data_IF_192208673338
#
_entry.id   IF_192208673338
#
_cell.length_a   1.000
_cell.length_b   1.000
_cell.length_c   1.000
_cell.angle_alpha   90.00
_cell.angle_beta   90.00
_cell.angle_gamma   90.00
#
_symmetry.space_group_name_H-M   'P 1'
#
loop_
_entity.id
_entity.type
_entity.pdbx_description
1 polymer ?
#
# COMPACT_ATOMS: atom_id res chain seq x y z
N UNK A 1 7.13 25.04 1.02
CA UNK A 1 8.13 24.40 1.33
C UNK A 1 8.58 24.25 2.56
N UNK A 2 7.92 23.08 2.88
CA UNK A 2 8.71 22.25 4.18
C UNK A 2 8.16 20.83 3.99
N UNK A 3 9.71 20.36 3.02
CA UNK A 3 9.89 19.00 3.21
C UNK A 3 10.21 18.40 4.54
N UNK A 4 9.48 17.75 5.44
CA UNK A 4 10.14 16.64 6.39
C UNK A 4 8.89 15.69 6.56
N UNK A 5 9.64 14.11 7.54
CA UNK A 5 8.82 13.96 7.72
C UNK A 5 8.02 12.48 6.63
N UNK A 6 8.24 12.04 5.82
CA UNK A 6 7.78 10.32 5.74
C UNK A 6 8.84 9.42 5.91
N UNK A 7 8.12 8.66 7.27
CA UNK A 7 9.28 7.99 8.00
C UNK A 7 8.66 6.83 7.70
N UNK A 8 9.15 6.19 6.87
CA UNK A 8 8.15 4.98 6.25
C UNK A 8 8.98 3.64 6.90
N UNK A 9 7.97 3.16 8.05
CA UNK A 9 7.69 2.09 8.57
C UNK A 9 7.59 0.94 7.89
N UNK A 10 8.47 0.36 7.12
CA UNK A 10 8.32 -0.72 6.51
C UNK A 10 8.32 -1.90 7.71
N UNK A 11 6.75 -2.53 7.65
CA UNK A 11 6.46 -3.05 9.00
C UNK A 11 6.40 -4.89 8.10
N UNK A 12 7.50 -5.41 8.24
CA UNK A 12 7.89 -6.92 7.94
C UNK A 12 7.15 -7.62 8.81
N UNK A 13 5.79 -8.57 8.59
CA UNK A 13 5.98 -9.37 9.49
C UNK A 13 6.09 -10.88 9.81
N UNK A 14 6.94 -11.14 9.47
CA UNK A 14 8.15 -12.26 9.60
C UNK A 14 7.38 -13.35 10.88
N UNK A 15 7.44 -14.63 10.69
CA UNK A 15 7.06 -15.31 11.74
C UNK A 15 8.41 -16.70 11.76
N UNK A 16 9.52 -15.82 11.38
CA UNK A 16 10.59 -16.74 12.17
C UNK A 16 12.06 -15.29 13.22
N UNK A 17 11.85 -15.93 13.90
CA UNK A 17 12.72 -14.98 15.25
C UNK A 17 14.35 -14.98 14.47
N UNK A 18 14.85 -15.60 13.57
CA UNK A 18 15.92 -15.21 13.05
C UNK A 18 16.14 -13.45 12.02
N UNK A 19 14.80 -13.17 11.23
CA UNK A 19 14.50 -12.09 10.79
C UNK A 19 13.92 -10.84 11.71
N UNK A 20 13.69 -11.53 12.45
CA UNK A 20 12.79 -10.36 13.50
C UNK A 20 14.10 -9.50 13.82
N UNK A 21 15.08 -10.57 14.60
CA UNK A 21 16.32 -10.08 15.34
C UNK A 21 17.11 -9.19 14.60
N UNK A 22 17.25 -9.35 12.92
CA UNK A 22 18.02 -8.93 12.05
C UNK A 22 17.29 -7.65 11.62
N UNK A 23 15.49 -7.47 11.18
CA UNK A 23 15.04 -5.97 11.29
C UNK A 23 15.19 -5.27 12.60
N UNK A 24 14.78 -5.92 14.17
CA UNK A 24 15.72 -4.85 15.34
C UNK A 24 17.07 -4.51 15.64
N UNK A 25 18.26 -5.20 14.34
CA UNK A 25 19.61 -4.59 14.54
C UNK A 25 19.17 -3.32 13.50
N UNK A 26 18.37 -3.20 12.50
CA UNK A 26 18.71 -2.22 11.69
C UNK A 26 17.89 -1.65 12.42
N UNK A 27 16.82 -1.50 13.17
CA UNK A 27 15.74 -0.10 13.72
C UNK A 27 16.64 0.29 14.55
N UNK A 28 17.93 -0.45 15.53
CA UNK A 28 19.39 0.10 16.54
C UNK A 28 20.24 1.28 16.07
N UNK A 29 19.97 0.96 14.79
CA UNK A 29 20.98 2.03 13.51
C UNK A 29 20.65 3.32 13.38
N UNK A 30 19.22 3.86 13.33
CA UNK A 30 18.84 5.07 13.05
C UNK A 30 19.09 5.55 11.54
N UNK A 31 18.80 4.53 10.62
CA UNK A 31 19.20 4.94 9.24
C UNK A 31 17.98 5.93 8.83
N UNK A 32 18.02 7.10 9.13
CA UNK A 32 17.19 8.17 8.30
C UNK A 32 17.52 8.25 6.64
N UNK A 33 16.96 7.21 6.52
CA UNK A 33 17.44 7.22 4.84
C UNK A 33 16.04 8.35 4.45
N UNK A 34 16.91 9.16 3.93
CA UNK A 34 16.32 10.65 3.21
C UNK A 34 16.42 10.11 1.47
N UNK A 35 15.11 10.68 0.69
CA UNK A 35 14.12 10.08 -0.51
C UNK A 35 15.30 10.58 -1.35
N UNK A 36 16.10 11.44 -1.25
CA UNK A 36 17.07 11.66 -2.60
C UNK A 36 17.87 11.37 -3.39
N UNK A 37 18.79 9.71 -2.78
CA UNK A 37 19.35 9.17 -3.32
C UNK A 37 18.78 7.48 -3.43
N UNK A 38 17.85 7.35 -4.05
CA UNK A 38 16.95 6.38 -3.40
C UNK A 38 17.14 4.78 -3.95
N UNK A 39 17.48 4.89 -5.45
CA UNK A 39 17.81 3.85 -6.07
C UNK A 39 19.12 3.13 -5.74
N UNK A 40 19.93 2.91 -5.63
CA UNK A 40 20.94 2.63 -4.86
C UNK A 40 20.99 1.95 -3.42
N UNK A 41 20.68 2.77 -2.56
CA UNK A 41 20.38 2.26 -1.35
C UNK A 41 19.01 1.50 -1.33
N UNK A 42 18.12 1.59 -2.14
CA UNK A 42 17.29 0.32 -1.73
C UNK A 42 17.33 -0.74 -2.16
N UNK A 43 18.02 -0.50 -3.84
CA UNK A 43 18.96 -2.33 -3.62
C UNK A 43 20.01 -2.85 -2.77
N UNK A 44 20.53 -1.77 -2.55
CA UNK A 44 21.39 -2.53 -1.53
C UNK A 44 21.07 -3.60 -0.48
N UNK A 45 20.27 -2.46 0.35
CA UNK A 45 19.00 -3.15 1.35
C UNK A 45 18.25 -4.54 1.24
N UNK A 46 17.79 -4.47 0.23
CA UNK A 46 16.83 -5.54 -0.85
C UNK A 46 18.10 -6.76 -1.39
N UNK A 47 19.09 -6.15 -1.84
CA UNK A 47 19.77 -7.72 -1.86
C UNK A 47 20.42 -8.33 -0.66
N UNK A 48 20.76 -7.22 0.48
CA UNK A 48 21.07 -8.28 1.62
C UNK A 48 19.54 -9.38 2.12
N UNK A 49 18.37 -8.79 2.12
CA UNK A 49 17.25 -9.85 2.49
C UNK A 49 17.10 -11.03 1.83
N UNK A 50 17.22 -10.37 0.19
CA UNK A 50 17.25 -11.56 -0.89
C UNK A 50 18.27 -12.32 -0.30
N UNK A 51 19.35 -12.45 -0.04
CA UNK A 51 20.41 -13.54 -0.02
C UNK A 51 20.24 -14.13 0.70
N UNK A 52 19.38 -13.84 2.23
CA UNK A 52 19.09 -14.07 3.26
C UNK A 52 18.20 -15.05 3.18
N UNK A 53 16.91 -14.82 2.46
CA UNK A 53 16.06 -15.28 1.55
C UNK A 53 16.38 -16.34 1.24
N UNK A 54 17.16 -16.18 0.54
CA UNK A 54 17.49 -17.54 -0.53
C UNK A 54 18.00 -18.52 0.29
N UNK A 55 19.07 -18.24 1.38
CA UNK A 55 19.34 -19.13 2.14
C UNK A 55 18.40 -19.76 3.39
N UNK A 56 17.47 -19.40 3.23
CA UNK A 56 16.04 -19.92 3.94
C UNK A 56 15.45 -20.91 2.82
N UNK A 57 15.20 -20.33 2.04
CA UNK A 57 14.41 -21.23 0.80
C UNK A 57 15.48 -22.66 0.56
N UNK A 58 16.52 -22.56 0.72
CA UNK A 58 17.33 -24.03 0.92
C UNK A 58 17.13 -24.97 1.83
N UNK A 59 16.92 -24.33 3.07
CA UNK A 59 16.84 -25.00 4.07
C UNK A 59 15.30 -25.65 4.72
N UNK A 60 14.57 -24.90 4.26
CA UNK A 60 13.13 -25.06 4.74
C UNK A 60 12.40 -25.02 3.07
N UNK A 61 11.01 -25.55 3.45
CA UNK A 61 10.28 -25.81 1.85
C UNK A 61 9.24 -24.85 2.47
N UNK A 62 9.73 -23.37 2.06
CA UNK A 62 8.53 -22.67 1.88
C UNK A 62 7.45 -22.38 0.76
N UNK A 63 6.48 -23.77 1.17
CA UNK A 63 4.86 -23.64 0.19
C UNK A 63 4.07 -22.88 0.80
N UNK A 64 4.40 -21.78 1.60
CA UNK A 64 3.80 -20.78 2.08
C UNK A 64 4.52 -19.64 1.59
N UNK A 65 3.91 -18.94 0.28
CA UNK A 65 4.53 -17.53 -0.08
C UNK A 65 3.81 -16.18 0.44
N UNK A 66 5.12 -15.99 1.10
CA UNK A 66 4.88 -14.77 1.64
C UNK A 66 4.14 -13.41 1.18
N UNK A 67 3.65 -12.15 1.32
CA UNK A 67 3.65 -11.45 1.04
C UNK A 67 3.97 -10.28 1.52
N UNK A 68 4.11 -9.28 -0.27
CA UNK A 68 5.23 -8.49 -0.10
C UNK A 68 3.60 -6.97 0.21
N UNK A 69 3.89 -6.11 1.36
CA UNK A 69 2.86 -4.64 1.15
C UNK A 69 4.18 -3.74 0.61
N UNK A 70 3.67 -3.34 -0.11
CA UNK A 70 4.24 -1.60 -0.45
C UNK A 70 3.60 -0.43 -0.66
N UNK A 71 4.28 0.63 -0.38
CA UNK A 71 3.10 2.00 -0.57
C UNK A 71 3.20 1.99 -2.49
N UNK A 72 2.49 2.88 -2.71
CA UNK A 72 2.69 3.19 -4.35
C UNK A 72 3.79 3.52 -4.99
N UNK A 73 4.44 4.50 -4.64
CA UNK A 73 6.07 4.87 -5.10
C UNK A 73 7.28 3.62 -4.82
N UNK A 74 6.81 3.31 -3.58
CA UNK A 74 7.92 1.89 -3.52
C UNK A 74 7.89 0.66 -4.28
N UNK A 75 6.67 -0.04 -3.94
CA UNK A 75 6.06 -0.96 -5.09
C UNK A 75 6.27 -0.88 -6.63
N UNK A 76 6.42 0.53 -7.13
CA UNK A 76 6.96 0.84 -8.44
C UNK A 76 8.37 0.64 -8.48
N UNK A 77 9.37 1.52 -7.65
CA UNK A 77 10.37 0.84 -7.36
C UNK A 77 10.79 -0.46 -7.72
N UNK A 78 10.45 -0.91 -6.23
CA UNK A 78 11.24 -2.48 -5.96
C UNK A 78 10.04 -3.34 -7.15
N UNK A 79 9.28 -3.16 -7.56
CA UNK A 79 8.95 -3.95 -8.85
C UNK A 79 9.22 -3.71 -9.82
N UNK A 80 10.23 -2.55 -10.16
CA UNK A 80 10.49 -2.25 -11.03
C UNK A 80 9.19 -1.83 -12.34
N UNK A 81 8.89 -1.06 -12.02
CA UNK A 81 7.13 -0.75 -12.90
C UNK A 81 7.36 0.29 -13.01
N UNK A 82 6.61 1.13 -13.77
CA UNK A 82 6.16 2.68 -13.68
C UNK A 82 5.10 3.20 -12.67
N UNK A 83 5.47 4.18 -12.15
CA UNK A 83 4.86 4.74 -11.17
C UNK A 83 3.15 4.64 -11.69
N UNK A 84 2.42 4.60 -9.90
CA UNK A 84 1.17 4.77 -10.51
C UNK A 84 0.02 5.51 -11.17
N UNK A 85 1.18 6.31 -11.45
CA UNK A 85 0.92 7.64 -12.44
C UNK A 85 0.94 7.12 -13.84
N UNK A 86 1.63 6.26 -14.37
CA UNK A 86 1.72 5.95 -15.83
C UNK A 86 1.38 4.91 -16.23
N UNK A 87 1.19 4.73 -17.60
CA UNK A 87 0.00 3.92 -18.52
C UNK A 87 0.50 2.13 -18.48
N UNK A 88 -0.46 1.77 -17.80
CA UNK A 88 -0.33 0.53 -17.01
C UNK A 88 0.04 -0.08 -15.66
N UNK A 89 0.46 1.31 -14.97
CA UNK A 89 0.93 1.42 -13.87
C UNK A 89 0.37 0.34 -12.48
N UNK A 90 -0.65 -0.01 -13.14
CA UNK A 90 -1.43 -0.82 -12.22
C UNK A 90 -0.58 -2.37 -12.00
N UNK A 91 -0.45 -3.52 -10.89
CA UNK A 91 -0.08 -4.44 -11.36
C UNK A 91 -0.50 -5.27 -10.82
N UNK A 92 -2.10 -5.15 -11.15
CA UNK A 92 -3.27 -6.40 -10.78
C UNK A 92 -4.05 -6.52 -12.00
N UNK A 93 -3.78 -5.29 -12.75
CA UNK A 93 -5.18 -4.96 -14.31
C UNK A 93 -4.04 -4.42 -14.94
N UNK A 94 -4.34 -4.71 -16.41
CA UNK A 94 -3.89 -4.24 -17.62
C UNK A 94 -4.33 -2.69 -18.40
N UNK A 95 -5.28 -2.23 -17.11
CA UNK A 95 -6.05 -0.82 -17.65
C UNK A 95 -5.13 -0.09 -17.64
N UNK A 96 -5.38 0.78 -18.92
CA UNK A 96 -4.88 1.79 -19.06
C UNK A 96 -5.47 3.03 -18.61
N UNK A 97 -5.15 4.04 -18.13
CA UNK A 97 -5.19 5.05 -17.78
C UNK A 97 -5.99 6.18 -19.22
N UNK A 98 -7.08 7.13 -18.77
CA UNK A 98 -7.38 7.79 -19.98
C UNK A 98 -7.95 9.04 -19.50
N UNK A 99 -7.97 10.02 -20.41
CA UNK A 99 -8.38 11.44 -20.58
C UNK A 99 -7.57 12.41 -20.12
N UNK A 100 -7.17 13.59 -19.99
CA UNK A 100 -6.59 14.90 -19.59
C UNK A 100 -6.21 14.75 -17.92
N UNK A 101 -6.49 14.00 -17.19
CA UNK A 101 -5.81 13.66 -15.62
C UNK A 101 -6.24 12.33 -15.85
N UNK A 102 -4.89 11.99 -15.31
CA UNK A 102 -4.48 10.59 -15.16
C UNK A 102 -5.44 9.68 -14.43
N UNK A 103 -6.63 9.29 -14.79
CA UNK A 103 -7.70 8.29 -14.18
C UNK A 103 -7.83 6.98 -15.19
N UNK A 104 -8.13 5.78 -14.12
CA UNK A 104 -8.88 4.84 -13.88
C UNK A 104 -10.17 5.05 -14.52
N UNK A 105 -11.08 4.72 -15.64
CA UNK A 105 -12.23 4.37 -16.17
C UNK A 105 -12.79 3.85 -16.06
N UNK A 106 -14.10 4.35 -14.64
CA UNK A 106 -15.08 3.18 -14.40
C UNK A 106 -15.21 2.17 -15.70
N UNK A 107 -15.41 1.24 -15.77
CA UNK A 107 -16.31 0.60 -16.86
C UNK A 107 -17.38 -0.52 -16.33
N UNK A 108 -18.79 0.08 -16.63
CA UNK A 108 -19.65 -0.58 -16.14
C UNK A 108 -19.95 -2.24 -16.72
N UNK A 109 -19.25 -2.81 -17.64
CA UNK A 109 -19.19 -4.33 -18.27
C UNK A 109 -17.96 -4.70 -17.91
N UNK A 110 -16.89 -4.30 -17.54
CA UNK A 110 -16.02 -4.68 -16.78
C UNK A 110 -15.71 -3.60 -15.80
N UNK A 111 -16.10 -3.88 -14.53
CA UNK A 111 -15.27 -3.36 -13.15
C UNK A 111 -14.25 -3.34 -12.73
N UNK A 112 -13.66 -4.57 -12.88
CA UNK A 112 -12.64 -5.43 -12.77
C UNK A 112 -11.10 -5.01 -13.86
N UNK A 113 -11.56 -4.79 -15.02
CA UNK A 113 -10.75 -4.20 -16.28
C UNK A 113 -9.77 -5.80 -16.10
N UNK A 114 -8.98 -5.51 -17.80
CA UNK A 114 -8.18 -6.62 -17.79
C UNK A 114 -7.36 -6.91 -16.84
N UNK A 115 -7.45 -8.09 -16.24
CA UNK A 115 -6.28 -8.79 -14.90
C UNK A 115 -5.10 -9.06 -15.41
N UNK A 116 -4.59 -8.78 -14.69
CA UNK A 116 -2.55 -8.90 -14.76
C UNK A 116 -2.75 -10.43 -14.53
N UNK A 117 -1.86 -10.95 -15.44
CA UNK A 117 -1.57 -12.82 -15.01
C UNK A 117 -0.13 -12.47 -15.14
N UNK A 118 0.10 -13.48 -14.62
CA UNK A 118 1.58 -13.55 -14.06
C UNK A 118 2.73 -14.38 -15.38
N UNK A 119 2.24 -15.40 -16.20
CA UNK A 119 2.77 -15.32 -17.28
C UNK A 119 2.42 -14.31 -17.95
N UNK A 120 1.70 -13.59 -18.59
CA UNK A 120 1.59 -12.66 -18.96
C UNK A 120 2.94 -11.33 -18.41
N UNK A 121 2.49 -11.58 -17.29
CA UNK A 121 3.65 -10.62 -16.65
C UNK A 121 5.38 -10.51 -16.82
N UNK A 122 5.27 -12.35 -17.24
CA UNK A 122 6.79 -12.69 -17.43
C UNK A 122 7.03 -12.25 -19.00
N UNK A 123 6.39 -12.31 -19.43
CA UNK A 123 6.21 -11.90 -21.16
C UNK A 123 6.58 -10.71 -21.09
N UNK A 124 6.06 -9.96 -20.31
CA UNK A 124 6.05 -8.45 -20.67
C UNK A 124 7.78 -8.16 -19.66
N UNK A 125 8.44 -8.71 -18.81
CA UNK A 125 9.53 -8.29 -18.46
C UNK A 125 10.57 -9.04 -19.82
N UNK A 126 10.14 -9.81 -20.23
CA UNK A 126 11.04 -10.42 -21.54
C UNK A 126 10.92 -9.21 -22.44
N UNK A 127 9.91 -8.52 -22.78
CA UNK A 127 9.26 -7.69 -23.82
C UNK A 127 10.22 -6.26 -23.24
N UNK A 128 10.29 -5.97 -22.45
CA UNK A 128 10.62 -4.61 -21.47
C UNK A 128 12.38 -4.62 -21.93
N UNK A 129 12.57 -3.69 -22.26
CA UNK A 129 13.94 -3.26 -22.82
C UNK A 129 14.45 -1.98 -21.76
N UNK A 130 15.68 -2.07 -21.76
CA UNK A 130 16.47 -0.86 -21.07
C UNK A 130 15.79 0.68 -21.28
N UNK A 131 15.06 0.95 -22.54
CA UNK A 131 14.70 2.25 -22.62
C UNK A 131 13.16 2.09 -22.79
N UNK A 132 12.43 0.77 -23.18
CA UNK A 132 10.89 0.37 -23.67
C UNK A 132 10.39 -0.35 -22.39
N UNK A 133 9.18 0.57 -22.13
CA UNK A 133 8.36 -0.60 -20.69
C UNK A 133 7.25 -1.18 -21.48
N UNK A 134 6.88 -2.57 -21.63
CA UNK A 134 5.83 -3.29 -21.97
C UNK A 134 4.87 -3.47 -21.10
N UNK A 135 3.60 -2.78 -21.44
CA UNK A 135 2.56 -2.74 -20.32
C UNK A 135 2.54 -2.17 -18.89
N UNK A 136 3.88 -1.63 -18.84
CA UNK A 136 4.29 -0.25 -17.49
C UNK A 136 5.16 -1.80 -16.77
N UNK A 137 5.33 -2.08 -17.11
CA UNK A 137 6.97 -3.18 -16.63
C UNK A 137 8.41 -2.68 -17.17
N UNK A 138 9.20 -2.24 -16.69
CA UNK A 138 10.56 -1.81 -17.64
C UNK A 138 11.09 -3.01 -17.20
N UNK A 139 11.14 -4.17 -16.53
CA UNK A 139 12.20 -5.43 -16.86
C UNK A 139 12.15 -5.86 -15.35
N UNK A 140 12.95 -6.76 -15.10
CA UNK A 140 13.28 -8.03 -14.12
C UNK A 140 13.27 -6.63 -12.53
N UNK A 141 12.95 -7.49 -11.33
CA UNK A 141 12.49 -6.99 -10.06
C UNK A 141 13.95 -7.53 -9.66
N UNK A 142 14.51 -6.72 -8.31
CA UNK A 142 15.23 -6.89 -7.01
C UNK A 142 15.02 -8.29 -6.45
N UNK A 143 13.47 -8.81 -6.63
CA UNK A 143 12.70 -9.46 -6.21
C UNK A 143 12.42 -10.93 -6.89
N UNK A 144 12.83 -11.09 -8.22
CA UNK A 144 12.88 -11.74 -9.35
C UNK A 144 13.55 -12.98 -9.09
N UNK A 145 15.46 -12.57 -8.12
CA UNK A 145 15.91 -13.68 -7.53
C UNK A 145 15.34 -14.48 -6.53
N UNK A 146 14.30 -14.89 -6.26
CA UNK A 146 13.60 -15.19 -4.93
C UNK A 146 12.73 -16.44 -5.65
N UNK A 147 13.08 -17.95 -5.52
CA UNK A 147 12.39 -18.56 -6.50
C UNK A 147 10.75 -19.29 -5.95
N UNK A 148 10.46 -18.63 -5.06
CA UNK A 148 8.87 -18.70 -4.63
C UNK A 148 8.17 -17.46 -4.99
N UNK A 149 8.76 -16.03 -5.50
CA UNK A 149 8.15 -15.19 -5.51
C UNK A 149 7.47 -14.83 -7.12
N UNK A 150 6.51 -14.68 -7.12
CA UNK A 150 5.54 -13.69 -8.05
C UNK A 150 5.03 -12.26 -7.45
N UNK A 151 5.45 -11.66 -8.50
CA UNK A 151 5.28 -9.96 -7.97
C UNK A 151 3.75 -9.64 -8.53
N UNK A 152 2.92 -10.07 -9.11
CA UNK A 152 1.57 -10.37 -9.08
C UNK A 152 0.60 -11.12 -8.04
N UNK A 153 1.02 -12.50 -7.78
CA UNK A 153 0.43 -12.78 -6.38
C UNK A 153 0.75 -12.20 -5.11
N UNK A 154 2.24 -12.14 -5.01
CA UNK A 154 2.89 -11.97 -3.96
C UNK A 154 2.49 -10.15 -3.38
N UNK A 155 2.51 -9.61 -3.97
CA UNK A 155 2.40 -8.10 -3.61
C UNK A 155 0.82 -7.86 -3.42
N UNK A 156 0.72 -7.09 -1.83
CA UNK A 156 -0.84 -6.98 -1.61
C UNK A 156 -0.83 -5.33 -1.80
N UNK A 157 -2.36 -4.76 -2.38
CA UNK A 157 -2.28 -3.42 -2.39
C UNK A 157 -2.42 -2.81 -1.13
N UNK A 158 -1.41 -1.63 -0.80
CA UNK A 158 -1.54 -0.88 -0.50
C UNK A 158 -2.98 -0.21 0.15
N UNK A 159 -3.48 -0.72 1.34
CA UNK A 159 -4.87 -0.69 1.62
C UNK A 159 -4.47 0.81 2.46
N UNK A 160 -3.93 0.97 3.36
CA UNK A 160 -3.34 2.55 3.87
C UNK A 160 -3.87 3.09 3.43
N UNK A 161 -3.15 3.44 2.28
CA UNK A 161 -3.19 4.92 1.32
C UNK A 161 -4.18 5.20 0.36
N UNK A 162 -4.56 3.38 -0.21
CA UNK A 162 -5.36 3.55 -1.63
C UNK A 162 -6.75 3.62 -0.51
N UNK A 163 -7.52 2.65 0.01
CA UNK A 163 -8.79 2.81 0.77
C UNK A 163 -8.57 3.20 1.81
N UNK A 164 -8.11 3.36 2.96
CA UNK A 164 -8.69 4.23 4.50
C UNK A 164 -8.09 5.81 4.19
N UNK A 165 -6.87 6.15 3.66
CA UNK A 165 -6.56 8.00 3.58
C UNK A 165 -7.37 7.93 2.19
N UNK A 166 -7.23 7.21 1.11
CA UNK A 166 -8.09 7.44 -0.29
C UNK A 166 -9.28 7.36 -0.22
N UNK A 167 -10.25 6.57 -0.44
CA UNK A 167 -11.50 6.35 -0.56
C UNK A 167 -12.06 7.06 0.67
N UNK A 168 -11.72 6.25 1.78
CA UNK A 168 -12.63 6.50 2.65
C UNK A 168 -12.83 8.50 3.52
N UNK A 169 -11.23 8.69 3.19
CA UNK A 169 -10.85 10.46 3.72
C UNK A 169 -12.04 10.98 2.77
N UNK A 170 -11.94 10.15 1.01
CA UNK A 170 -12.66 11.30 0.22
C UNK A 170 -14.60 11.12 0.88
N UNK A 171 -14.44 10.00 0.95
CA UNK A 171 -16.25 9.96 1.72
C UNK A 171 -16.68 10.41 2.88
N UNK A 172 -15.67 10.92 3.67
CA UNK A 172 -15.94 11.52 4.94
C UNK A 172 -15.86 12.86 4.69
N UNK A 173 -14.72 13.14 3.95
CA UNK A 173 -15.08 14.83 3.13
C UNK A 173 -16.64 15.03 2.72
N UNK A 174 -17.07 14.05 1.59
CA UNK A 174 -17.83 14.56 0.80
C UNK A 174 -18.89 14.45 1.69
N UNK A 175 -19.15 13.94 2.51
CA UNK A 175 -20.00 13.75 3.84
C UNK A 175 -20.10 14.83 4.99
N UNK A 176 -19.12 14.88 5.37
CA UNK A 176 -19.10 16.09 6.46
C UNK A 176 -18.61 17.60 6.44
N UNK A 177 -18.03 18.01 5.31
CA UNK A 177 -17.34 19.22 4.81
C UNK A 177 -17.85 19.58 3.41
N UNK A 178 -19.16 19.01 3.23
CA UNK A 178 -19.83 19.74 2.15
C UNK A 178 -20.95 20.72 2.72
N UNK A 179 -21.43 21.46 1.94
CA UNK A 179 -22.54 21.96 1.84
C UNK A 179 -23.94 21.47 2.98
N UNK A 180 -24.86 22.34 3.81
CA UNK A 180 -25.47 21.12 4.48
C UNK A 180 -26.64 21.48 3.21
N UNK A 181 -27.07 22.02 2.09
CA UNK A 181 -28.44 21.72 1.37
C UNK A 181 -28.01 20.65 0.47
N UNK A 182 -27.03 20.42 0.60
CA UNK A 182 -26.69 19.09 -0.59
C UNK A 182 -27.59 18.01 0.05
N UNK A 183 -28.16 17.00 -0.89
CA UNK A 183 -28.58 16.21 -0.68
C UNK A 183 -28.12 14.91 0.37
N UNK A 184 -26.53 14.64 -0.06
CA UNK A 184 -25.62 13.49 0.70
C UNK A 184 -25.17 14.13 1.62
N UNK A 185 -25.07 15.24 1.98
CA UNK A 185 -24.15 16.06 3.36
C UNK A 185 -24.76 15.52 4.49
N UNK A 186 -24.17 14.93 5.77
CA UNK A 186 -24.45 14.43 6.85
C UNK A 186 -24.46 15.39 8.01
N UNK A 187 -23.85 16.98 7.42
CA UNK A 187 -23.61 17.86 8.20
C UNK A 187 -24.58 18.23 9.56
N UNK A 188 -25.86 18.25 9.14
CA UNK A 188 -26.89 18.40 10.13
C UNK A 188 -26.93 17.11 11.40
N UNK A 189 -26.48 15.76 10.98
CA UNK A 189 -26.18 14.98 11.77
C UNK A 189 -24.50 14.65 12.51
N UNK A 190 -24.03 15.73 12.42
CA UNK A 190 -22.08 15.68 12.78
C UNK A 190 -22.25 15.42 14.60
N UNK A 191 -23.29 16.19 14.67
CA UNK A 191 -23.51 16.16 16.80
C UNK A 191 -23.68 14.85 17.25
N UNK A 192 -25.09 14.62 16.27
CA UNK A 192 -24.93 13.13 16.96
C UNK A 192 -24.22 11.93 16.66
N UNK A 193 -23.49 11.98 15.20
CA UNK A 193 -22.48 11.10 15.09
C UNK A 193 -21.13 10.95 15.66
N UNK A 194 -20.87 12.58 15.83
CA UNK A 194 -19.19 12.59 16.80
C UNK A 194 -19.91 12.06 18.35
N UNK A 195 -21.21 12.12 18.57
CA UNK A 195 -20.90 11.54 20.09
C UNK A 195 -20.88 10.57 20.31
N UNK A 196 -21.52 9.96 19.05
CA UNK A 196 -21.95 8.01 19.05
C UNK A 196 -20.07 7.65 18.69
N UNK A 197 -19.43 8.23 18.12
CA UNK A 197 -17.85 7.97 17.41
C UNK A 197 -17.06 8.00 18.70
N UNK A 198 -17.06 9.26 19.57
CA UNK A 198 -16.33 9.01 20.42
C UNK A 198 -16.81 8.55 21.64
N UNK A 199 -17.63 7.99 21.86
CA UNK A 199 -18.08 6.78 22.94
C UNK A 199 -17.46 5.07 22.52
N UNK A 200 -17.21 5.01 21.24
CA UNK A 200 -16.35 3.62 20.70
C UNK A 200 -15.22 3.75 21.68
N UNK A 201 -15.16 2.25 22.28
CA UNK A 201 -14.00 2.21 23.26
C UNK A 201 -13.21 0.65 22.75
N UNK A 202 -11.96 1.07 22.06
CA UNK A 202 -11.58 -0.05 21.04
C UNK A 202 -10.56 -0.64 22.15
N UNK A 203 -10.29 -2.19 21.68
CA UNK A 203 -9.82 -2.93 22.55
C UNK A 203 -8.70 -2.43 22.77
N UNK A 204 -7.65 -2.82 23.91
CA UNK A 204 -6.52 -2.63 24.06
C UNK A 204 -5.28 -2.23 23.10
N UNK A 205 -5.05 -3.43 22.27
CA UNK A 205 -4.20 -3.73 20.95
C UNK A 205 -4.51 -2.20 20.19
N UNK A 206 -5.50 -1.71 20.31
CA UNK A 206 -5.65 -0.75 19.35
C UNK A 206 -4.79 0.69 19.95
N UNK A 207 -3.77 1.16 19.82
CA UNK A 207 -3.45 2.17 20.32
C UNK A 207 -4.22 3.98 20.30
N UNK A 208 -5.06 3.94 19.92
CA UNK A 208 -5.82 5.18 19.73
C UNK A 208 -7.51 5.35 19.91
N UNK A 209 -8.01 5.78 20.33
CA UNK A 209 -9.37 5.94 20.36
C UNK A 209 -9.68 7.07 19.16
N UNK A 210 -11.27 6.90 18.82
CA UNK A 210 -11.80 7.23 17.34
C UNK A 210 -11.53 9.10 17.95
N UNK A 211 -11.11 10.17 16.74
CA UNK A 211 -11.32 11.48 16.99
C UNK A 211 -12.34 11.57 16.26
N UNK A 212 -12.56 13.23 16.81
CA UNK A 212 -13.83 14.01 16.85
C UNK A 212 -13.71 14.53 15.04
N UNK A 213 -15.09 14.19 14.75
CA UNK A 213 -15.11 14.76 13.66
C UNK A 213 -15.32 15.89 12.64
N UNK A 214 -14.91 17.12 13.87
CA UNK A 214 -14.64 18.30 13.70
C UNK A 214 -13.19 17.97 13.52
N UNK A 215 -12.14 17.68 13.57
CA UNK A 215 -11.13 17.45 13.52
C UNK A 215 -10.89 16.67 12.16
N UNK A 216 -11.86 16.52 10.70
CA UNK A 216 -11.73 15.43 10.16
C UNK A 216 -10.43 15.78 9.19
N UNK A 217 -10.54 17.13 8.87
CA UNK A 217 -9.50 17.41 7.83
C UNK A 217 -7.81 17.27 8.46
N UNK A 218 -7.67 16.66 10.57
CA UNK A 218 -6.24 16.42 10.67
C UNK A 218 -6.04 15.12 10.45
N UNK A 219 -7.20 14.34 10.14
CA UNK A 219 -7.08 12.75 10.37
C UNK A 219 -6.54 12.07 9.56
N UNK A 220 -5.71 11.45 10.00
CA UNK A 220 -4.35 10.23 9.23
C UNK A 220 -4.84 8.92 9.27
N UNK A 221 -4.64 8.20 8.09
CA UNK A 221 -5.52 6.88 7.66
C UNK A 221 -5.16 6.05 8.91
N UNK A 222 -4.83 6.38 10.39
CA UNK A 222 -4.93 5.40 11.06
C UNK A 222 -6.43 5.86 12.03
N UNK A 223 -6.88 7.24 11.75
CA UNK A 223 -7.69 7.37 12.28
C UNK A 223 -9.11 6.64 11.99
N UNK A 224 -9.06 6.43 10.52
CA UNK A 224 -9.93 6.07 9.46
C UNK A 224 -10.25 4.77 9.93
N UNK A 225 -8.91 3.52 10.03
CA UNK A 225 -8.43 2.03 10.18
C UNK A 225 -9.33 1.96 11.32
N UNK A 226 -9.11 3.19 12.30
CA UNK A 226 -9.55 2.64 13.92
C UNK A 226 -11.44 2.41 13.99
N UNK A 227 -12.53 2.92 12.99
CA UNK A 227 -13.44 3.09 13.17
C UNK A 227 -14.36 1.39 12.40
N UNK A 228 -13.33 1.15 12.23
CA UNK A 228 -13.84 -0.10 11.47
C UNK A 228 -14.26 -1.57 12.50
N UNK A 229 -13.18 -0.97 13.48
CA UNK A 229 -12.58 -2.30 14.26
C UNK A 229 -13.68 -2.91 15.10
N UNK A 230 -14.88 -2.48 14.99
CA UNK A 230 -16.01 -2.90 16.02
C UNK A 230 -16.65 -4.26 15.94
N UNK A 231 -16.42 -5.03 14.95
CA UNK A 231 -16.64 -6.12 14.67
C UNK A 231 -15.98 -7.54 15.97
N UNK A 232 -16.06 -7.62 16.94
CA UNK A 232 -16.20 -9.05 17.89
C UNK A 232 -16.62 -8.69 19.02
N UNK A 233 -17.67 -7.42 19.40
CA UNK A 233 -17.88 -7.97 21.02
C UNK A 233 -19.26 -8.39 20.68
N UNK A 234 -19.43 -10.15 20.16
CA UNK A 234 -20.82 -10.88 21.03
C UNK A 234 -20.44 -11.08 21.94
N UNK A 235 -21.75 -10.85 22.73
CA UNK A 235 -21.95 -11.30 24.43
C UNK A 235 -21.61 -12.17 24.73
#
# INVERSE_FOLDING_TARGET
>A
MFVKNVATRVNFRLSCSKVINLLTSLESNNLRISVANCKSELGFLFNSICQELKTIEYGINLQTCEYWRFDKPARASVLNMVSSTGYYGCFKCLQRDGGTVQTYPFNEENPDGPKRDSNLHKINIKNASNREESYGVKGECILSNLKYFNPINNTLIDAMHSIFYGVIKSLFVYWFDSPDRMKFSMKKYIFSLNKRLLGIRPPSFISNAPRSLYDLKNWRCRDFMNIESEKNRSK
#
